data_IF_172117680114
#
_entry.id   IF_172117680114
#
_cell.length_a   1.000
_cell.length_b   1.000
_cell.length_c   1.000
_cell.angle_alpha   90.00
_cell.angle_beta   90.00
_cell.angle_gamma   90.00
#
_symmetry.space_group_name_H-M   'P 1'
#
loop_
_entity.id
_entity.type
_entity.pdbx_description
1 polymer ?
#
# COMPACT_ATOMS: atom_id res chain seq x y z
N UNK A 1 -5.18 -16.15 -6.33
CA UNK A 1 -6.59 -14.47 -6.50
C UNK A 1 -5.72 -13.53 -7.31
N UNK A 2 -4.21 -13.49 -7.54
CA UNK A 2 -3.86 -12.34 -8.68
C UNK A 2 -3.40 -12.73 -9.43
N UNK A 3 -2.23 -14.10 -9.97
CA UNK A 3 -2.13 -14.79 -10.99
C UNK A 3 -2.89 -16.03 -10.99
N UNK A 4 -4.26 -16.19 -10.75
CA UNK A 4 -5.15 -17.15 -11.00
C UNK A 4 -4.94 -18.73 -10.53
N UNK A 5 -4.37 -18.23 -9.49
CA UNK A 5 -3.52 -19.97 -8.44
C UNK A 5 -2.37 -20.02 -9.21
N UNK A 6 -1.90 -19.89 -9.79
CA UNK A 6 -0.64 -20.09 -10.33
C UNK A 6 0.84 -19.92 -9.83
N UNK A 7 1.59 -20.99 -9.49
CA UNK A 7 2.80 -20.26 -9.03
C UNK A 7 3.37 -19.48 -9.50
N UNK A 8 4.12 -18.26 -8.70
CA UNK A 8 4.10 -17.36 -10.19
C UNK A 8 6.03 -16.69 -9.40
N UNK A 9 6.74 -16.20 -10.19
CA UNK A 9 8.08 -15.78 -9.64
C UNK A 9 7.84 -14.47 -8.96
N UNK A 10 8.73 -13.80 -7.78
CA UNK A 10 8.82 -12.59 -7.34
C UNK A 10 8.49 -11.27 -8.62
N UNK A 11 9.47 -11.59 -9.63
CA UNK A 11 9.57 -11.01 -10.43
C UNK A 11 8.29 -10.43 -11.32
N UNK A 12 7.71 -11.33 -11.57
CA UNK A 12 6.02 -11.54 -12.11
C UNK A 12 5.41 -10.25 -10.79
N UNK A 13 5.13 -10.58 -9.77
CA UNK A 13 4.21 -10.32 -8.36
C UNK A 13 4.71 -9.30 -7.74
N UNK A 14 5.96 -8.86 -8.16
CA UNK A 14 6.86 -8.06 -7.38
C UNK A 14 5.79 -6.49 -7.20
N UNK A 15 5.12 -5.74 -7.97
CA UNK A 15 4.26 -4.55 -7.74
C UNK A 15 3.23 -5.03 -7.32
N UNK A 16 2.83 -6.00 -6.80
CA UNK A 16 1.79 -6.81 -5.97
C UNK A 16 2.32 -6.99 -4.62
N UNK A 17 2.98 -7.16 -4.20
CA UNK A 17 3.60 -7.43 -2.92
C UNK A 17 2.99 -6.55 -1.77
N UNK A 18 3.81 -5.56 -1.69
CA UNK A 18 2.76 -4.23 -0.89
C UNK A 18 1.40 -4.01 -1.05
N UNK A 19 0.84 -4.59 -1.82
CA UNK A 19 -0.67 -4.37 -2.29
C UNK A 19 -1.61 -5.82 -1.47
N UNK A 20 -0.81 -6.83 -1.40
CA UNK A 20 -1.23 -8.27 -0.85
C UNK A 20 -0.65 -7.80 0.65
N UNK A 21 0.16 -7.17 0.85
CA UNK A 21 0.08 -7.04 2.37
C UNK A 21 -0.44 -6.11 3.34
N UNK A 22 -0.70 -5.10 2.35
CA UNK A 22 -2.10 -3.72 2.71
C UNK A 22 -3.35 -4.31 2.95
N UNK A 23 -3.69 -5.20 1.96
CA UNK A 23 -4.73 -6.46 2.57
C UNK A 23 -5.00 -7.10 3.15
N UNK A 24 -3.88 -7.96 3.75
CA UNK A 24 -4.22 -8.51 4.93
C UNK A 24 -4.27 -7.88 5.76
N UNK A 25 -3.38 -6.94 6.40
CA UNK A 25 -3.33 -5.67 7.03
C UNK A 25 -4.90 -5.21 7.64
N UNK A 26 -5.46 -4.98 6.78
CA UNK A 26 -6.74 -4.44 6.60
C UNK A 26 -7.45 -5.28 7.10
N UNK A 27 -7.69 -6.39 6.28
CA UNK A 27 -8.69 -7.69 6.99
C UNK A 27 -8.49 -7.57 8.10
N UNK A 28 -7.37 -8.11 8.86
CA UNK A 28 -6.65 -8.13 10.45
C UNK A 28 -6.98 -7.84 11.26
N UNK A 29 -7.28 -5.92 10.90
CA UNK A 29 -7.23 -5.17 11.67
C UNK A 29 -9.08 -4.66 11.90
N UNK A 30 -10.14 -4.71 10.63
CA UNK A 30 -11.22 -5.65 10.92
C UNK A 30 -11.74 -6.40 11.30
N UNK A 31 -11.12 -7.94 11.46
CA UNK A 31 -11.27 -8.82 12.54
C UNK A 31 -11.23 -8.68 13.56
N UNK A 32 -10.16 -7.75 13.61
CA UNK A 32 -9.82 -7.41 15.31
C UNK A 32 -10.63 -6.32 16.22
N UNK A 33 -11.39 -5.68 15.17
CA UNK A 33 -12.22 -4.32 15.74
C UNK A 33 -13.12 -4.03 14.59
N UNK A 34 -13.95 -4.76 14.61
CA UNK A 34 -14.67 -4.35 13.32
C UNK A 34 -15.25 -3.18 13.61
N UNK A 35 -15.89 -2.19 14.49
CA UNK A 35 -16.29 -1.52 14.89
C UNK A 35 -15.59 -0.14 14.84
N UNK A 36 -14.29 -0.28 14.24
CA UNK A 36 -13.38 0.42 14.39
C UNK A 36 -12.87 0.76 12.76
N UNK A 37 -12.54 1.95 12.30
CA UNK A 37 -12.48 2.12 11.01
C UNK A 37 -10.55 1.82 10.95
N UNK A 38 -9.95 1.04 10.31
CA UNK A 38 -8.80 0.64 9.93
C UNK A 38 -7.90 2.23 9.39
N UNK A 39 -6.74 2.92 10.23
CA UNK A 39 -5.87 3.40 9.38
C UNK A 39 -4.25 2.52 9.35
N UNK A 40 -4.09 2.69 8.44
CA UNK A 40 -2.95 2.61 7.53
C UNK A 40 -2.53 3.21 6.34
N UNK A 41 -0.84 2.77 6.97
CA UNK A 41 -0.50 3.94 5.52
C UNK A 41 0.83 3.16 5.13
N UNK A 42 0.97 2.90 3.50
CA UNK A 42 1.89 2.19 3.15
C UNK A 42 3.26 2.79 2.52
N UNK A 43 3.99 2.61 1.97
CA UNK A 43 4.84 3.16 1.65
C UNK A 43 5.07 2.70 -0.20
N UNK A 44 4.46 1.58 -0.52
CA UNK A 44 4.43 0.91 -1.69
C UNK A 44 3.03 0.35 -1.80
N UNK A 45 2.60 0.69 -3.01
CA UNK A 45 1.24 0.37 -3.31
C UNK A 45 0.90 0.18 -5.16
N UNK A 46 -0.29 -1.16 -5.33
CA UNK A 46 -0.71 -1.10 -7.31
C UNK A 46 -2.00 -0.46 -6.94
N UNK A 47 -2.35 -0.33 -8.45
CA UNK A 47 -3.68 -0.10 -8.33
C UNK A 47 -4.48 -0.98 -7.83
N UNK A 48 -5.15 -0.16 -7.06
CA UNK A 48 -6.64 -0.62 -6.10
C UNK A 48 -6.02 -0.54 -4.22
N UNK A 49 -4.40 -0.10 -4.43
CA UNK A 49 -4.27 -0.17 -2.97
C UNK A 49 -5.33 1.09 -2.13
N UNK A 50 -5.80 2.00 -2.78
CA UNK A 50 -6.78 2.91 -2.01
C UNK A 50 -7.90 2.45 -1.25
N UNK A 51 -7.99 1.30 -1.60
CA UNK A 51 -9.09 0.78 -0.81
C UNK A 51 -8.84 0.39 0.32
N UNK A 52 -7.22 -0.03 0.30
CA UNK A 52 -6.72 -0.52 1.79
C UNK A 52 -6.31 0.47 2.95
N UNK A 53 -5.25 0.94 1.74
CA UNK A 53 -4.33 2.14 2.89
C UNK A 53 -4.31 3.49 2.64
N UNK A 54 -3.68 4.29 2.77
CA UNK A 54 -3.15 5.37 2.74
C UNK A 54 -1.91 5.24 2.49
N UNK A 55 -1.44 6.39 1.41
CA UNK A 55 0.23 6.36 0.83
C UNK A 55 0.57 7.67 1.15
N UNK A 56 2.36 7.64 2.08
CA UNK A 56 2.97 8.13 1.96
C UNK A 56 3.62 8.42 1.09
N UNK A 57 4.59 9.73 0.25
CA UNK A 57 5.17 9.95 -0.60
C UNK A 57 6.97 9.60 -0.70
N UNK A 58 7.04 8.74 0.13
CA UNK A 58 8.69 7.87 0.87
C UNK A 58 9.35 8.75 1.42
N UNK A 59 10.91 8.55 1.31
CA UNK A 59 11.78 9.09 2.24
C UNK A 59 12.13 10.62 1.48
N UNK A 60 11.64 11.99 1.96
CA UNK A 60 11.87 12.90 1.92
C UNK A 60 13.34 13.56 2.42
N UNK A 61 14.07 14.54 1.55
CA UNK A 61 14.72 15.79 2.30
C UNK A 61 14.52 16.73 2.77
N UNK A 62 14.91 17.71 3.31
CA UNK A 62 14.74 18.89 3.78
C UNK A 62 14.69 20.38 2.87
N UNK A 63 14.60 19.98 1.28
CA UNK A 63 14.65 20.79 0.24
C UNK A 63 13.38 21.55 -0.44
N UNK A 64 13.43 22.76 -0.78
CA UNK A 64 12.32 23.13 -1.11
C UNK A 64 11.69 22.58 -2.37
N UNK A 65 12.61 21.82 -3.62
CA UNK A 65 12.25 20.76 -4.06
C UNK A 65 11.60 19.50 -3.93
N UNK A 66 11.89 18.96 -2.88
CA UNK A 66 10.95 18.16 -1.85
C UNK A 66 9.85 18.71 -1.28
N UNK A 67 9.99 19.73 -1.33
CA UNK A 67 8.14 20.81 -0.33
C UNK A 67 7.54 20.81 -1.84
N UNK A 68 8.42 21.20 -3.20
CA UNK A 68 7.05 21.33 -4.52
C UNK A 68 6.64 20.08 -4.89
N UNK A 69 7.59 19.04 -4.77
CA UNK A 69 7.17 17.48 -5.29
C UNK A 69 5.81 16.75 -4.57
N UNK A 70 5.88 17.05 -2.77
CA UNK A 70 4.87 16.92 -2.25
C UNK A 70 3.81 17.61 -2.44
N UNK A 71 3.62 18.37 -3.07
CA UNK A 71 2.32 19.22 -3.68
C UNK A 71 1.30 18.88 -4.83
N UNK A 72 2.78 18.23 -5.44
CA UNK A 72 2.16 18.00 -6.89
C UNK A 72 1.89 16.85 -7.22
N UNK A 73 2.50 15.61 -6.08
CA UNK A 73 1.75 14.42 -6.16
C UNK A 73 0.07 13.77 -5.47
#
# INVERSE_FOLDING_TARGET
MYDKGRTSSQKKMHNLYAFMMSQAANDAMLRHSPNRRPFLVTRAGFAGEQRFTAVWTGDNVASEDHLELGIRM
#
